data_IF_200874820534
#
_entry.id   IF_200874820534
#
_cell.length_a   1.000
_cell.length_b   1.000
_cell.length_c   1.000
_cell.angle_alpha   90.00
_cell.angle_beta   90.00
_cell.angle_gamma   90.00
#
_symmetry.space_group_name_H-M   'P 1'
#
loop_
_entity.id
_entity.type
_entity.pdbx_description
1 polymer ?
#
# COMPACT_ATOMS: atom_id res chain seq x y z
N UNK A 1 -0.36 -2.68 -0.62
CA UNK A 1 -1.07 -3.23 -1.45
C UNK A 1 -1.14 -2.30 -2.46
N UNK A 2 -0.48 -2.54 -4.37
CA UNK A 2 -0.04 -1.52 -5.14
C UNK A 2 -1.69 -1.14 -5.98
N UNK A 3 -1.07 -0.03 -6.52
CA UNK A 3 -2.88 0.45 -7.32
C UNK A 3 -4.33 0.08 -6.21
N UNK A 4 -4.11 0.63 -5.11
CA UNK A 4 -5.52 0.54 -4.42
C UNK A 4 -6.67 0.39 -5.30
N UNK A 5 -6.86 1.53 -5.99
CA UNK A 5 -7.79 2.29 -6.66
C UNK A 5 -8.40 1.34 -7.21
N UNK A 6 -8.17 0.27 -8.02
CA UNK A 6 -8.16 -0.82 -8.73
C UNK A 6 -9.27 -2.32 -8.25
N UNK A 7 -9.33 -2.39 -9.35
CA UNK A 7 -10.96 -4.05 -8.24
C UNK A 7 -10.05 -4.96 -7.66
N UNK A 8 -8.73 -5.25 -8.11
CA UNK A 8 -8.21 -5.97 -7.03
C UNK A 8 -7.97 -5.31 -5.63
N UNK A 9 -7.08 -4.10 -6.25
CA UNK A 9 -6.63 -3.18 -4.83
C UNK A 9 -7.54 -3.03 -3.83
N UNK A 10 -9.10 -2.87 -3.94
CA UNK A 10 -10.44 -2.49 -3.35
C UNK A 10 -10.71 -3.63 -2.63
N UNK A 11 -10.43 -4.99 -3.39
CA UNK A 11 -10.99 -6.30 -2.68
C UNK A 11 -9.96 -6.27 -1.92
N UNK A 12 -8.88 -6.16 -1.84
CA UNK A 12 -7.34 -6.66 -1.31
C UNK A 12 -7.55 -6.03 -0.09
N UNK A 13 -7.85 -4.82 0.25
CA UNK A 13 -7.94 -3.56 1.21
C UNK A 13 -9.06 -4.16 2.27
N UNK A 14 -10.36 -4.20 1.24
CA UNK A 14 -11.39 -4.37 2.53
C UNK A 14 -11.18 -5.65 2.94
N UNK A 15 -10.58 -6.61 2.20
CA UNK A 15 -10.68 -8.30 2.75
C UNK A 15 -9.54 -8.05 4.04
N UNK A 16 -8.14 -7.98 3.68
CA UNK A 16 -7.07 -7.44 4.82
C UNK A 16 -7.98 -6.61 5.71
N UNK A 17 -8.31 -6.17 5.83
CA UNK A 17 -9.24 -5.02 6.57
C UNK A 17 -9.94 -5.74 7.75
N UNK A 18 -10.96 -6.59 6.75
CA UNK A 18 -12.04 -7.23 7.89
C UNK A 18 -11.26 -8.51 8.64
N UNK A 19 -9.81 -8.85 8.55
CA UNK A 19 -8.86 -10.15 8.62
C UNK A 19 -8.22 -9.33 10.13
N UNK A 20 -8.61 -8.00 10.22
CA UNK A 20 -7.72 -7.19 11.14
C UNK A 20 -6.21 -6.77 11.01
N UNK A 21 -6.19 -6.88 9.93
CA UNK A 21 -4.51 -6.58 9.70
C UNK A 21 -4.70 -4.65 9.28
N UNK A 22 -3.30 -4.38 8.94
CA UNK A 22 -3.07 -2.79 8.51
C UNK A 22 -2.94 -2.93 7.30
N UNK A 23 -3.24 -1.90 6.60
CA UNK A 23 -3.67 -2.11 5.41
C UNK A 23 -2.36 -0.91 4.47
N UNK A 24 -1.38 -0.76 3.83
CA UNK A 24 -0.97 0.17 3.32
C UNK A 24 -1.22 0.39 1.83
N UNK A 25 -1.62 1.35 1.24
CA UNK A 25 -2.01 1.55 -0.17
C UNK A 25 -1.36 2.32 -0.75
N UNK A 26 -0.84 2.28 -2.17
CA UNK A 26 -0.81 3.35 -3.16
C UNK A 26 -1.75 3.88 -4.64
N UNK A 27 -1.90 5.13 -4.42
CA UNK A 27 -2.70 5.76 -6.06
C UNK A 27 -2.25 6.60 -6.59
N UNK A 28 -2.86 6.98 -7.69
CA UNK A 28 -2.02 7.95 -8.63
C UNK A 28 -2.57 9.28 -8.35
N UNK A 29 -3.29 9.65 -7.34
CA UNK A 29 -3.94 11.02 -7.35
C UNK A 29 -4.32 11.58 -6.10
N UNK A 30 -4.97 12.30 -4.89
CA UNK A 30 -5.08 12.74 -3.92
C UNK A 30 -6.71 11.94 -3.66
N UNK A 31 -7.76 11.82 -4.55
CA UNK A 31 -8.97 11.65 -4.32
C UNK A 31 -8.68 10.12 -4.13
N UNK A 32 -7.91 9.53 -5.08
CA UNK A 32 -7.61 7.62 -5.24
C UNK A 32 -7.20 7.50 -3.86
N UNK A 33 -6.08 8.26 -3.42
CA UNK A 33 -5.54 7.73 -2.00
C UNK A 33 -6.95 7.85 -0.97
N UNK A 34 -7.75 9.40 -0.94
CA UNK A 34 -8.63 9.15 0.32
C UNK A 34 -9.81 8.06 0.21
N UNK A 35 -10.40 7.58 -1.53
CA UNK A 35 -10.79 6.19 -1.92
C UNK A 35 -10.31 5.36 -0.98
N UNK A 36 -9.26 5.13 -1.05
CA UNK A 36 -8.32 3.69 -0.49
C UNK A 36 -8.85 3.97 1.13
N UNK A 37 -8.47 4.69 1.53
CA UNK A 37 -8.67 4.79 3.11
C UNK A 37 -9.81 4.95 3.60
N UNK A 38 -10.85 5.28 3.04
CA UNK A 38 -12.42 5.09 2.87
C UNK A 38 -12.42 3.63 2.77
N UNK A 39 -12.41 3.08 2.14
CA UNK A 39 -12.25 1.28 1.80
C UNK A 39 -11.55 0.32 3.17
N UNK A 40 -11.23 1.46 4.07
CA UNK A 40 -10.10 0.96 5.09
C UNK A 40 -8.90 0.43 5.07
N UNK A 41 -7.88 1.35 4.18
CA UNK A 41 -6.03 1.28 4.04
C UNK A 41 -6.25 2.06 5.63
N UNK A 42 -5.18 1.99 6.22
CA UNK A 42 -4.83 2.83 7.15
C UNK A 42 -4.12 4.09 6.58
N UNK A 43 -3.51 3.86 5.47
CA UNK A 43 -2.74 5.31 4.90
C UNK A 43 -2.62 4.52 3.35
N UNK A 44 -3.10 5.73 2.46
CA UNK A 44 -2.56 5.85 1.09
C UNK A 44 -1.97 6.86 0.74
N UNK A 45 -1.00 6.23 -0.06
CA UNK A 45 0.36 6.85 -0.44
C UNK A 45 0.36 7.35 -2.00
N UNK A 46 0.27 8.74 -2.25
CA UNK A 46 0.42 9.04 -3.75
C UNK A 46 2.00 8.55 -4.31
N UNK A 47 2.07 7.59 -5.25
CA UNK A 47 3.34 7.04 -5.36
C UNK A 47 4.12 8.19 -6.39
N UNK A 48 3.18 9.62 -6.72
CA UNK A 48 3.91 10.52 -7.72
C UNK A 48 4.55 11.81 -6.58
N UNK A 49 4.21 11.73 -5.13
CA UNK A 49 4.36 12.97 -4.65
C UNK A 49 5.09 12.22 -2.96
N UNK A 50 4.92 11.18 -3.09
CA UNK A 50 5.95 10.43 -1.79
C UNK A 50 6.36 9.02 -1.83
N UNK A 51 7.41 9.03 -1.65
CA UNK A 51 8.25 7.95 -1.32
C UNK A 51 7.41 6.53 -0.39
N UNK A 52 6.26 5.48 -1.35
CA UNK A 52 6.17 4.53 -0.66
C UNK A 52 6.98 3.88 0.40
N UNK A 53 8.48 3.21 -0.34
CA UNK A 53 9.24 2.52 0.78
C UNK A 53 9.52 3.39 1.73
N UNK A 54 9.47 4.82 2.14
CA UNK A 54 10.00 5.33 2.96
C UNK A 54 9.07 6.04 3.66
N UNK A 55 7.58 6.09 3.39
CA UNK A 55 6.59 5.89 4.60
C UNK A 55 6.16 4.55 4.86
N UNK A 56 6.42 3.62 4.48
CA UNK A 56 5.92 2.47 5.02
C UNK A 56 7.03 2.22 6.20
N UNK A 57 8.11 2.26 5.68
CA UNK A 57 9.34 2.57 6.76
C UNK A 57 8.67 3.41 8.12
N UNK A 58 8.22 4.31 8.17
CA UNK A 58 8.04 5.19 9.09
C UNK A 58 7.25 5.02 9.79
N UNK A 59 5.67 4.47 8.94
CA UNK A 59 4.49 3.90 9.81
C UNK A 59 4.77 2.64 10.65
N UNK A 60 5.42 2.04 10.41
CA UNK A 60 6.16 0.63 10.51
C UNK A 60 7.51 0.63 11.47
N UNK A 61 7.99 1.99 12.17
CA UNK A 61 8.75 1.92 12.96
C UNK A 61 10.35 1.06 12.58
N UNK A 62 10.25 1.63 11.16
CA UNK A 62 11.37 0.41 9.96
C UNK A 62 11.26 -0.75 9.92
N UNK A 63 10.32 -1.66 10.33
CA UNK A 63 10.26 -2.98 10.33
C UNK A 63 9.58 -3.19 8.81
N UNK A 64 9.21 -2.42 8.15
CA UNK A 64 8.28 -2.94 6.98
C UNK A 64 7.22 -3.83 6.91
N UNK A 65 6.47 -4.09 5.74
CA UNK A 65 5.27 -4.99 5.51
C UNK A 65 5.69 -6.44 5.58
N UNK A 66 4.78 -7.27 6.28
CA UNK A 66 4.54 -8.77 6.08
C UNK A 66 4.62 -9.47 4.76
N UNK A 67 3.67 -8.42 3.96
CA UNK A 67 3.06 -8.78 2.88
C UNK A 67 2.91 -7.60 1.95
N UNK A 68 3.46 -8.04 0.57
CA UNK A 68 2.85 -7.21 -0.37
C UNK A 68 2.23 -7.88 -1.83
N UNK A 69 0.95 -7.13 -2.32
CA UNK A 69 0.34 -7.48 -3.42
C UNK A 69 0.63 -6.35 -4.33
N UNK A 70 1.00 -6.99 -5.29
CA UNK A 70 1.99 -6.58 -6.42
C UNK A 70 1.20 -7.07 -7.76
N UNK A 71 0.80 -5.90 -8.28
CA UNK A 71 -0.08 -6.17 -9.87
C UNK A 71 0.34 -5.50 -10.94
N UNK A 72 1.79 -4.04 -10.73
CA UNK A 72 2.50 -3.48 -11.32
C UNK A 72 3.42 -4.16 -11.75
N UNK A 73 4.19 -4.65 -10.92
CA UNK A 73 5.24 -5.37 -11.49
C UNK A 73 7.04 -4.40 -12.14
N UNK A 74 7.83 -5.21 -12.67
CA UNK A 74 8.58 -4.32 -13.16
C UNK A 74 10.05 -3.60 -12.27
N UNK A 75 10.15 -2.93 -12.53
CA UNK A 75 10.80 -1.67 -11.75
C UNK A 75 10.60 -1.54 -10.22
N UNK A 76 9.04 -2.01 -9.54
CA UNK A 76 8.78 -1.89 -8.58
C UNK A 76 9.02 -2.99 -7.50
N UNK A 77 9.29 -3.96 -8.26
CA UNK A 77 9.57 -5.36 -7.10
C UNK A 77 10.59 -5.21 -6.57
N UNK A 78 11.87 -4.43 -7.20
CA UNK A 78 13.08 -4.22 -6.55
C UNK A 78 12.78 -3.51 -4.58
N UNK A 79 12.25 -2.28 -5.17
CA UNK A 79 11.64 -1.54 -3.92
C UNK A 79 10.69 -1.96 -3.08
N UNK A 80 9.74 -2.90 -3.94
CA UNK A 80 8.62 -3.72 -2.53
C UNK A 80 9.97 -4.05 -1.63
N UNK A 81 10.68 -5.66 -2.59
CA UNK A 81 11.62 -6.62 -1.80
C UNK A 81 12.14 -5.50 -0.58
N UNK A 82 12.52 -4.17 -0.99
CA UNK A 82 13.27 -2.98 0.18
C UNK A 82 12.20 -2.52 1.53
N UNK A 83 10.96 -3.11 1.53
CA UNK A 83 10.26 -2.70 2.02
C UNK A 83 9.39 -3.89 2.81
N UNK A 84 9.95 -4.80 2.94
CA UNK A 84 9.64 -6.14 3.26
C UNK A 84 10.42 -6.40 4.55
N UNK A 85 9.38 -7.17 5.29
CA UNK A 85 9.78 -6.94 6.78
C UNK A 85 10.96 -8.21 6.62
N UNK A 86 12.26 -8.44 7.72
CA UNK A 86 12.80 -9.29 7.52
C UNK A 86 12.19 -10.63 8.49
#
# INVERSE_FOLDING_TARGET
VQGGSSGIGVTAIQVAKALGHRVFATAGTAEKCQACEELGAERAINYKEEDFVAVVKELTGGKGVDVVLDMVGGDYVAREVSCLAD
#
